data_IF_257151112606
#
_entry.id   IF_257151112606
#
_cell.length_a   1.000
_cell.length_b   1.000
_cell.length_c   1.000
_cell.angle_alpha   90.00
_cell.angle_beta   90.00
_cell.angle_gamma   90.00
#
_symmetry.space_group_name_H-M   'P 1'
#
loop_
_entity.id
_entity.type
_entity.pdbx_description
1 polymer ?
#
# COMPACT_ATOMS: atom_id res chain seq x y z
N UNK A 1 -2.90 5.25 11.08
CA UNK A 1 -1.54 6.00 11.15
C UNK A 1 -1.24 6.60 9.94
N UNK A 2 -2.17 8.30 9.62
CA UNK A 2 -1.75 8.69 8.01
C UNK A 2 -1.41 10.02 8.87
N UNK A 3 -2.07 10.48 9.93
CA UNK A 3 -1.40 11.72 10.69
C UNK A 3 -0.43 12.39 10.88
N UNK A 4 0.95 11.77 10.77
CA UNK A 4 2.35 11.44 11.25
C UNK A 4 2.41 12.11 9.59
N UNK A 5 2.17 11.28 8.96
CA UNK A 5 2.83 11.69 7.11
C UNK A 5 2.09 12.88 6.88
N UNK A 6 0.58 13.42 7.20
CA UNK A 6 0.16 14.57 6.77
C UNK A 6 0.86 15.61 7.59
N UNK A 7 0.74 15.60 8.78
CA UNK A 7 2.09 16.51 9.54
C UNK A 7 3.11 16.79 9.35
N UNK A 8 3.85 15.98 8.49
CA UNK A 8 5.09 16.11 7.58
C UNK A 8 5.02 16.69 6.03
N UNK A 9 3.97 17.04 5.85
CA UNK A 9 3.62 17.75 4.76
C UNK A 9 3.34 16.97 3.57
N UNK A 10 3.48 15.62 3.72
CA UNK A 10 3.23 14.60 2.75
C UNK A 10 1.96 14.55 2.15
N UNK A 11 1.10 14.43 0.92
CA UNK A 11 -0.30 13.99 0.47
C UNK A 11 -0.32 12.87 0.74
N UNK A 12 -1.33 12.15 1.69
CA UNK A 12 -1.24 10.96 1.96
C UNK A 12 -2.56 10.73 2.34
N UNK A 13 -3.37 9.46 1.51
CA UNK A 13 -4.65 8.92 0.91
C UNK A 13 -4.81 7.71 2.08
N UNK A 14 -5.43 7.24 2.78
CA UNK A 14 -5.59 6.28 3.23
C UNK A 14 -6.33 5.16 2.36
N UNK A 15 -5.87 3.39 3.26
CA UNK A 15 -7.39 3.00 2.73
C UNK A 15 -7.83 3.19 2.41
N UNK A 16 -8.94 3.16 3.67
CA UNK A 16 -10.36 2.87 3.54
C UNK A 16 -10.84 3.94 3.22
N UNK A 17 -10.12 5.85 2.64
CA UNK A 17 -11.12 6.24 2.09
C UNK A 17 -11.19 6.09 0.32
N UNK A 18 -10.45 5.15 0.02
CA UNK A 18 -10.54 5.00 -1.18
C UNK A 18 -11.26 3.73 -1.84
N UNK A 19 -10.92 2.33 -1.06
CA UNK A 19 -11.54 1.25 -1.33
C UNK A 19 -11.45 0.59 -0.29
N UNK A 20 -13.08 -0.24 -0.80
CA UNK A 20 -14.06 -0.73 -0.27
C UNK A 20 -12.95 -1.67 1.24
N UNK A 21 -13.71 -1.71 1.97
CA UNK A 21 -13.33 -3.04 3.17
C UNK A 21 -13.24 -4.61 2.62
N UNK A 22 -13.64 -4.88 1.27
CA UNK A 22 -13.76 -6.00 0.77
C UNK A 22 -12.79 -6.17 -0.42
N UNK A 23 -12.05 -4.99 -0.76
CA UNK A 23 -10.84 -4.88 -1.82
C UNK A 23 -9.91 -6.02 -1.31
N UNK A 24 -9.71 -6.51 -2.33
CA UNK A 24 -8.62 -7.39 -2.22
C UNK A 24 -7.09 -7.11 -2.63
N UNK A 25 -6.15 -7.51 -1.78
CA UNK A 25 -4.84 -6.84 -1.90
C UNK A 25 -4.43 -6.56 -2.93
N UNK A 26 -4.46 -7.45 -3.85
CA UNK A 26 -4.44 -7.38 -5.66
C UNK A 26 -5.00 -6.44 -6.05
N UNK A 27 -6.36 -5.96 -5.96
CA UNK A 27 -6.73 -4.90 -6.98
C UNK A 27 -6.10 -3.36 -6.13
N UNK A 28 -6.21 -3.42 -5.21
CA UNK A 28 -5.67 -1.86 -4.53
C UNK A 28 -4.26 -1.73 -4.45
N UNK A 29 -3.19 -2.93 -4.50
CA UNK A 29 -1.69 -2.73 -4.57
C UNK A 29 -1.53 -2.32 -6.71
N UNK A 30 -2.56 -2.78 -7.18
CA UNK A 30 -2.65 -2.54 -8.56
C UNK A 30 -3.22 -1.20 -8.91
N UNK A 31 -3.98 -0.91 -8.44
CA UNK A 31 -4.15 1.02 -8.61
C UNK A 31 -3.28 1.71 -7.68
N UNK A 32 -2.73 1.62 -6.91
CA UNK A 32 -1.59 2.06 -6.16
C UNK A 32 -0.49 2.19 -7.20
N UNK A 33 -0.46 1.16 -7.52
CA UNK A 33 1.07 1.41 -8.89
C UNK A 33 0.48 1.90 -10.04
N UNK A 34 -0.52 2.08 -10.31
CA UNK A 34 -1.07 2.82 -11.95
C UNK A 34 -0.94 4.22 -11.18
N UNK A 35 -0.99 4.39 -10.06
CA UNK A 35 -1.23 5.95 -9.54
C UNK A 35 0.02 6.15 -9.63
N UNK A 36 1.36 5.52 -8.98
CA UNK A 36 2.71 6.03 -8.99
C UNK A 36 2.93 6.18 -7.14
N UNK A 37 1.92 5.68 -6.31
CA UNK A 37 2.15 5.76 -5.28
C UNK A 37 3.24 4.89 -4.45
N UNK A 38 3.45 5.24 -3.05
CA UNK A 38 4.46 4.77 -1.99
C UNK A 38 3.46 4.29 -0.91
N UNK A 39 3.50 2.95 -0.93
CA UNK A 39 2.59 2.30 -0.08
C UNK A 39 3.45 1.89 1.12
N UNK A 40 2.37 2.41 2.27
CA UNK A 40 3.28 2.01 3.57
C UNK A 40 2.24 1.27 4.22
N UNK A 41 2.29 0.13 4.91
CA UNK A 41 1.01 -0.90 5.30
C UNK A 41 2.06 -1.50 6.46
N UNK A 42 1.52 -2.03 7.57
CA UNK A 42 2.16 -2.64 8.78
C UNK A 42 1.68 -4.31 8.65
N UNK A 43 1.02 -4.52 8.00
CA UNK A 43 0.35 -5.71 7.26
C UNK A 43 1.20 -6.65 6.91
N UNK A 44 1.99 -7.56 7.15
CA UNK A 44 2.50 -8.90 6.69
C UNK A 44 2.37 -9.40 5.87
N UNK A 45 1.13 -9.39 5.98
CA UNK A 45 0.49 -10.67 4.67
C UNK A 45 0.76 -10.39 3.06
N UNK A 46 0.46 -9.58 3.32
CA UNK A 46 0.91 -8.66 1.69
C UNK A 46 1.96 -9.36 1.47
N UNK A 47 2.85 -9.98 2.34
CA UNK A 47 4.35 -10.10 1.18
C UNK A 47 4.50 -11.54 0.76
N UNK A 48 2.96 -12.32 1.56
CA UNK A 48 3.06 -13.49 1.37
C UNK A 48 2.94 -14.41 -0.14
N UNK A 49 1.94 -13.81 -1.05
CA UNK A 49 1.43 -14.02 -1.71
C UNK A 49 2.65 -13.75 -2.98
N UNK A 50 2.86 -15.03 -3.83
CA UNK A 50 3.91 -14.57 -4.94
C UNK A 50 3.13 -14.21 -6.07
N UNK A 51 1.96 -13.70 -6.47
CA UNK A 51 1.15 -13.62 -7.28
C UNK A 51 1.05 -12.03 -6.74
N UNK A 52 1.06 -11.66 -5.78
CA UNK A 52 0.77 -10.19 -4.87
C UNK A 52 1.92 -9.69 -5.39
N UNK A 53 3.55 -10.66 -4.97
CA UNK A 53 5.08 -10.01 -4.92
C UNK A 53 5.08 -9.56 -6.55
N UNK A 54 4.56 -10.48 -7.73
CA UNK A 54 4.51 -10.19 -8.75
C UNK A 54 3.65 -9.32 -9.40
N UNK A 55 2.37 -8.79 -9.26
CA UNK A 55 1.75 -7.91 -9.54
C UNK A 55 2.47 -6.23 -8.81
N UNK A 56 3.45 -6.67 -7.55
CA UNK A 56 3.64 -5.04 -6.96
C UNK A 56 5.29 -5.01 -7.75
N UNK A 57 6.00 -6.21 -8.43
CA UNK A 57 7.14 -5.84 -8.87
C UNK A 57 6.77 -5.13 -10.46
N UNK A 58 6.08 -5.76 -11.06
CA UNK A 58 4.98 -4.91 -12.74
C UNK A 58 4.25 -4.29 -12.18
N UNK A 59 3.78 -3.38 -11.14
CA UNK A 59 3.36 -2.17 -11.21
C UNK A 59 4.31 -1.31 -9.98
N UNK A 60 5.45 -1.48 -10.71
CA UNK A 60 6.56 -1.02 -10.20
C UNK A 60 5.92 -0.09 -8.39
N UNK A 61 5.45 -0.34 -8.45
CA UNK A 61 5.32 -0.13 -6.41
C UNK A 61 6.29 0.33 -5.80
N UNK A 62 6.93 1.34 -5.03
CA UNK A 62 7.38 1.41 -4.13
C UNK A 62 7.25 1.41 -2.96
N UNK A 63 7.39 0.58 -1.70
CA UNK A 63 6.62 0.24 -0.35
C UNK A 63 7.50 -0.01 0.62
N UNK A 64 7.64 0.35 2.01
CA UNK A 64 8.15 0.36 2.87
C UNK A 64 6.65 -0.44 3.87
N UNK A 65 6.98 -1.79 4.23
CA UNK A 65 6.44 -2.26 5.55
C UNK A 65 7.69 -2.84 6.34
N UNK A 66 7.27 -2.15 7.23
CA UNK A 66 7.80 -2.07 8.93
C UNK A 66 7.03 -2.44 9.79
N UNK A 67 8.40 -3.55 10.44
CA UNK A 67 7.69 -4.18 11.47
C UNK A 67 8.13 -3.78 12.81
N UNK A 68 6.94 -2.87 13.45
CA UNK A 68 7.18 -2.73 14.94
C UNK A 68 7.42 -3.66 15.75
N UNK A 69 8.59 -3.85 16.69
CA UNK A 69 9.23 -4.42 17.61
C UNK A 69 7.97 -4.67 19.33
#
# INVERSE_FOLDING_TARGET
>A
MPEALRVAGAKVEAHDDDFAQNTTDVEWLAQAGKRGWVVISKDQNIRRNPLELSAYEAAKVRGVFTKLF
#
